data_IF_393555554343
#
_entry.id   IF_393555554343
#
_cell.length_a   1.000
_cell.length_b   1.000
_cell.length_c   1.000
_cell.angle_alpha   90.00
_cell.angle_beta   90.00
_cell.angle_gamma   90.00
#
_symmetry.space_group_name_H-M   'P 1'
#
loop_
_entity.id
_entity.type
_entity.pdbx_description
1 polymer ?
#
# COMPACT_ATOMS: atom_id res chain seq x y z
N UNK A 1 18.01 -3.47 24.42
CA UNK A 1 18.46 -4.31 22.96
C UNK A 1 17.27 -3.24 21.73
N UNK A 2 18.36 -2.55 21.18
CA UNK A 2 17.14 -1.63 20.01
C UNK A 2 18.20 -1.58 19.04
N UNK A 3 18.81 -3.14 18.55
CA UNK A 3 19.61 -3.27 17.49
C UNK A 3 18.56 -3.78 15.87
N UNK A 4 17.44 -3.98 16.56
CA UNK A 4 16.27 -5.10 16.25
C UNK A 4 15.90 -4.50 14.53
N UNK A 5 15.33 -3.31 14.86
CA UNK A 5 14.79 -3.04 13.41
C UNK A 5 15.89 -2.47 12.69
N UNK A 6 16.72 -1.31 12.85
CA UNK A 6 17.33 -1.31 11.40
C UNK A 6 18.49 -2.12 11.24
N UNK A 7 19.13 -3.31 11.75
CA UNK A 7 19.73 -4.73 11.47
C UNK A 7 18.85 -5.35 10.78
N UNK A 8 17.81 -5.92 11.33
CA UNK A 8 16.51 -6.19 10.38
C UNK A 8 16.28 -5.24 9.36
N UNK A 9 16.20 -4.24 8.58
CA UNK A 9 15.69 -3.66 7.80
C UNK A 9 16.95 -3.83 7.05
N UNK A 10 18.49 -3.71 7.30
CA UNK A 10 19.66 -3.77 6.55
C UNK A 10 19.71 -5.32 6.33
N UNK A 11 19.51 -5.96 6.89
CA UNK A 11 19.01 -7.44 6.24
C UNK A 11 18.20 -8.29 5.03
N UNK A 12 17.23 -7.35 5.47
CA UNK A 12 15.94 -7.25 4.49
C UNK A 12 16.60 -6.67 3.39
N UNK A 13 16.82 -5.99 3.15
CA UNK A 13 17.75 -4.96 1.96
C UNK A 13 18.81 -5.73 1.55
N UNK A 14 19.43 -6.53 1.95
CA UNK A 14 20.50 -7.62 1.55
C UNK A 14 19.88 -8.55 0.84
N UNK A 15 19.14 -9.20 1.60
CA UNK A 15 18.64 -10.65 1.52
C UNK A 15 16.74 -10.47 0.55
N UNK A 16 16.34 -9.41 0.65
CA UNK A 16 15.32 -9.07 -0.18
C UNK A 16 16.07 -8.55 -1.78
N UNK A 17 16.17 -9.98 -2.97
CA UNK A 17 16.67 -9.74 -4.06
C UNK A 17 15.71 -9.14 -4.58
N UNK A 18 15.84 -7.65 -5.05
CA UNK A 18 14.90 -6.68 -5.95
C UNK A 18 14.11 -8.09 -6.43
N UNK A 19 12.64 -7.44 -6.39
CA UNK A 19 11.55 -8.86 -6.85
C UNK A 19 11.99 -8.77 -8.63
N UNK A 20 12.77 -9.63 -9.19
CA UNK A 20 12.93 -10.38 -9.52
C UNK A 20 11.83 -11.41 -9.96
N UNK A 21 10.64 -10.99 -10.59
CA UNK A 21 9.62 -11.30 -11.06
C UNK A 21 10.27 -11.83 -12.53
N UNK A 22 10.97 -13.24 -12.57
CA UNK A 22 11.13 -14.04 -13.32
C UNK A 22 10.08 -14.71 -13.35
N UNK A 23 8.39 -14.36 -12.98
CA UNK A 23 7.73 -14.99 -14.16
C UNK A 23 7.14 -14.15 -15.14
N UNK A 24 7.34 -14.48 -16.25
CA UNK A 24 6.98 -14.15 -17.22
C UNK A 24 5.22 -13.22 -17.76
N UNK A 25 5.34 -11.72 -17.41
CA UNK A 25 4.41 -11.16 -17.06
C UNK A 25 4.45 -9.74 -17.02
N UNK A 26 4.82 -9.01 -18.01
CA UNK A 26 5.09 -7.43 -17.70
C UNK A 26 4.73 -6.74 -16.69
N UNK A 27 6.00 -6.58 -15.56
CA UNK A 27 5.81 -5.88 -14.57
C UNK A 27 5.60 -4.23 -14.82
N UNK A 28 4.15 -3.56 -15.36
CA UNK A 28 4.15 -2.39 -15.97
C UNK A 28 2.86 -1.63 -15.35
N UNK A 29 2.90 -1.57 -14.17
CA UNK A 29 2.01 -0.42 -13.07
C UNK A 29 2.19 0.74 -14.00
N UNK A 30 3.44 1.22 -14.49
CA UNK A 30 3.49 2.41 -15.43
C UNK A 30 2.22 2.64 -16.75
N UNK A 31 1.85 0.93 -16.86
CA UNK A 31 0.96 0.87 -18.17
C UNK A 31 -0.35 0.46 -17.74
N UNK A 32 -0.50 0.46 -16.08
CA UNK A 32 -1.77 0.66 -15.00
C UNK A 32 -2.84 1.87 -15.69
N UNK A 33 -4.07 1.10 -16.54
CA UNK A 33 -4.73 1.76 -17.17
C UNK A 33 -6.16 1.76 -16.13
N UNK A 34 -6.93 0.11 -15.55
CA UNK A 34 -7.79 0.50 -14.54
C UNK A 34 -7.90 -0.68 -13.60
N UNK A 35 -8.79 -0.83 -12.48
CA UNK A 35 -8.87 -1.89 -11.43
C UNK A 35 -10.36 -2.31 -11.76
N UNK A 36 -11.09 -3.38 -11.78
CA UNK A 36 -11.72 -3.77 -11.31
C UNK A 36 -12.07 -4.84 -10.87
N UNK A 37 -13.39 -4.60 -10.05
CA UNK A 37 -14.02 -5.57 -9.08
C UNK A 37 -15.19 -6.24 -9.44
N UNK A 38 -15.08 -7.43 -9.06
CA UNK A 38 -16.01 -8.13 -9.94
C UNK A 38 -16.78 -9.40 -8.91
N UNK A 39 -17.88 -9.10 -8.36
CA UNK A 39 -18.70 -10.52 -7.95
C UNK A 39 -17.84 -10.82 -6.25
N UNK A 40 -17.32 -9.60 -5.92
CA UNK A 40 -16.21 -9.62 -4.78
C UNK A 40 -17.24 -10.13 -3.17
N UNK A 41 -16.60 -11.41 -2.74
CA UNK A 41 -17.56 -11.15 -1.41
C UNK A 41 -15.98 -11.99 -0.37
N UNK A 42 -16.48 -11.66 0.68
CA UNK A 42 -15.20 -12.18 1.45
C UNK A 42 -16.22 -12.93 3.11
N UNK A 43 -15.69 -14.07 3.17
CA UNK A 43 -16.54 -14.75 3.92
C UNK A 43 -15.48 -15.31 5.21
N UNK A 44 -15.90 -14.39 6.44
CA UNK A 44 -15.28 -14.54 7.79
C UNK A 44 -15.63 -15.84 8.55
N UNK A 45 -14.55 -16.00 9.28
CA UNK A 45 -14.97 -17.63 10.42
C UNK A 45 -15.19 -17.21 11.16
N UNK A 46 -16.69 -16.38 11.38
CA UNK A 46 -17.49 -16.17 12.30
C UNK A 46 -18.85 -16.13 11.67
N UNK A 47 -19.10 -16.68 10.13
CA UNK A 47 -19.68 -16.96 9.32
C UNK A 47 -20.62 -15.28 8.50
N UNK A 48 -19.81 -14.03 9.10
CA UNK A 48 -20.35 -13.04 8.20
C UNK A 48 -19.90 -13.17 6.94
N UNK A 49 -20.38 -12.24 6.01
CA UNK A 49 -20.28 -12.42 4.16
C UNK A 49 -20.26 -11.01 4.01
N UNK A 50 -19.55 -10.56 3.74
CA UNK A 50 -19.23 -8.99 3.26
C UNK A 50 -19.08 -9.23 1.50
N UNK A 51 -20.23 -8.77 1.04
CA UNK A 51 -19.99 -8.81 -0.81
C UNK A 51 -20.06 -6.86 -0.96
N UNK A 52 -18.93 -7.04 -2.02
CA UNK A 52 -18.42 -5.90 -2.34
C UNK A 52 -19.53 -5.12 -3.63
N UNK A 53 -19.34 -3.97 -4.56
CA UNK A 53 -20.16 -3.82 -5.69
C UNK A 53 -19.18 -3.87 -6.94
N UNK A 54 -19.60 -4.44 -7.67
CA UNK A 54 -19.32 -3.96 -9.13
C UNK A 54 -18.35 -2.63 -9.79
N UNK A 55 -17.24 -2.83 -9.33
CA UNK A 55 -16.87 -1.17 -9.65
C UNK A 55 -15.01 -1.38 -10.57
N UNK A 56 -15.23 -0.70 -11.56
CA UNK A 56 -14.00 -0.20 -12.27
C UNK A 56 -13.50 1.08 -12.39
N UNK A 57 -12.10 1.01 -11.38
CA UNK A 57 -11.64 2.42 -11.26
C UNK A 57 -10.56 2.73 -12.31
N UNK A 58 -10.39 3.91 -13.08
CA UNK A 58 -9.63 4.03 -13.88
C UNK A 58 -8.33 4.79 -13.82
N UNK A 59 -7.27 4.92 -13.83
CA UNK A 59 -6.16 5.80 -13.62
C UNK A 59 -6.34 7.00 -14.10
N UNK A 60 -5.85 7.62 -12.87
CA UNK A 60 -6.09 9.48 -12.51
C UNK A 60 -7.55 9.36 -12.41
N UNK A 61 -8.30 8.58 -11.83
CA UNK A 61 -9.94 8.22 -10.82
C UNK A 61 -9.37 8.91 -9.38
N UNK A 62 -10.41 9.66 -9.01
CA UNK A 62 -10.28 9.84 -7.42
C UNK A 62 -11.98 9.44 -7.17
N UNK A 63 -11.60 8.31 -6.45
CA UNK A 63 -12.99 7.64 -5.90
C UNK A 63 -12.82 7.95 -4.23
N UNK A 64 -14.05 8.51 -3.90
CA UNK A 64 -14.75 7.83 -2.43
C UNK A 64 -15.42 6.66 -1.53
N UNK A 65 -14.91 6.03 -1.44
CA UNK A 65 -15.59 4.65 -0.69
C UNK A 65 -16.13 4.94 0.64
N UNK A 66 -17.43 5.31 1.17
CA UNK A 66 -18.26 5.80 1.94
C UNK A 66 -18.95 4.53 2.65
N UNK A 67 -19.13 4.58 3.98
CA UNK A 67 -20.24 3.58 4.64
C UNK A 67 -19.56 3.43 6.05
N UNK A 68 -20.61 3.23 6.89
CA UNK A 68 -20.21 3.01 8.26
C UNK A 68 -18.98 2.01 8.88
N UNK A 69 -18.65 2.49 10.38
CA UNK A 69 -17.88 1.02 10.72
C UNK A 69 -18.04 -0.12 10.87
N UNK A 70 -17.23 -0.58 10.58
CA UNK A 70 -17.39 -1.89 10.43
C UNK A 70 -18.42 -2.50 9.13
N UNK A 71 -18.13 -1.93 8.06
CA UNK A 71 -18.79 -2.17 6.81
C UNK A 71 -17.55 -2.99 5.99
N UNK A 72 -16.64 -3.23 6.44
CA UNK A 72 -15.50 -3.74 5.51
C UNK A 72 -14.35 -3.00 4.38
N UNK A 73 -14.74 -1.53 4.78
CA UNK A 73 -13.82 -0.72 3.55
C UNK A 73 -12.21 -1.10 4.19
N UNK A 74 -11.94 -0.99 5.01
CA UNK A 74 -10.22 -2.03 5.60
C UNK A 74 -9.96 -2.81 4.74
N UNK A 75 -10.93 -4.19 4.90
CA UNK A 75 -10.85 -5.24 4.30
C UNK A 75 -10.63 -5.26 2.83
N UNK A 76 -12.01 -4.36 2.35
CA UNK A 76 -11.52 -4.14 1.07
C UNK A 76 -10.10 -3.41 0.27
N UNK A 77 -9.33 -2.79 1.09
CA UNK A 77 -8.36 -1.88 0.77
C UNK A 77 -7.17 -3.26 1.07
N UNK A 78 -7.41 -4.39 2.13
CA UNK A 78 -6.51 -5.76 1.93
C UNK A 78 -6.77 -6.47 1.15
N UNK A 79 -8.00 -6.83 0.49
CA UNK A 79 -8.50 -7.72 -0.58
C UNK A 79 -7.04 -6.67 -1.87
N UNK A 80 -7.44 -5.48 -2.16
CA UNK A 80 -7.00 -4.76 -3.16
C UNK A 80 -5.58 -5.21 -3.13
N UNK A 81 -5.19 -4.80 -2.00
CA UNK A 81 -3.26 -5.26 -1.76
C UNK A 81 -2.80 -6.95 -1.32
N UNK A 82 -3.92 -7.50 -2.08
CA UNK A 82 -3.67 -8.93 -1.54
C UNK A 82 -3.42 -9.36 -0.65
N UNK A 83 -2.80 -8.50 0.56
CA UNK A 83 -2.80 -9.08 1.97
C UNK A 83 -3.88 -10.21 2.22
N UNK A 84 -5.41 -10.37 1.65
CA UNK A 84 -6.28 -11.17 1.94
C UNK A 84 -7.04 -11.78 0.40
N UNK A 85 -6.69 -12.57 -0.09
CA UNK A 85 -7.56 -13.49 -0.80
C UNK A 85 -8.97 -13.40 -0.84
N UNK A 86 -10.26 -12.79 -1.89
CA UNK A 86 -11.08 -13.23 -1.69
C UNK A 86 -11.57 -14.68 -1.66
N UNK A 87 -13.01 -14.79 -0.79
CA UNK A 87 -13.54 -16.45 -1.14
C UNK A 87 -14.11 -16.79 -2.32
N UNK A 88 -14.84 -15.29 -2.85
CA UNK A 88 -15.58 -15.18 -4.19
C UNK A 88 -15.06 -13.75 -4.97
N UNK A 89 -15.36 -14.12 -6.30
CA UNK A 89 -15.14 -13.04 -7.42
C UNK A 89 -13.93 -13.08 -7.32
N UNK A 90 -13.39 -11.71 -7.77
CA UNK A 90 -11.69 -10.95 -8.28
C UNK A 90 -11.50 -9.74 -8.63
N UNK A 91 -10.42 -9.53 -8.13
CA UNK A 91 -9.68 -8.23 -8.57
C UNK A 91 -8.98 -8.18 -9.60
N UNK A 92 -9.03 -6.96 -10.88
CA UNK A 92 -8.79 -7.51 -11.74
C UNK A 92 -7.88 -6.16 -12.37
N UNK A 93 -6.55 -6.05 -11.99
CA UNK A 93 -5.85 -5.14 -12.85
C UNK A 93 -5.77 -5.22 -14.39
N UNK A 94 -5.74 -4.36 -15.05
CA UNK A 94 -5.94 -4.15 -16.63
C UNK A 94 -4.43 -3.04 -17.24
N UNK A 95 -3.44 -3.45 -18.10
CA UNK A 95 -2.77 -2.49 -18.99
C UNK A 95 -3.55 -1.52 -19.67
N UNK A 96 -2.86 -0.37 -20.36
CA UNK A 96 -3.22 0.03 -21.50
C UNK A 96 -3.88 -0.55 -22.57
N UNK A 97 -3.22 -1.81 -22.51
CA UNK A 97 -3.64 -2.13 -23.63
C UNK A 97 -4.71 -3.70 -23.68
N UNK A 98 -5.40 -2.89 -22.46
CA UNK A 98 -6.39 -3.97 -21.93
C UNK A 98 -5.85 -5.83 -21.35
N UNK A 99 -4.68 -6.05 -21.21
CA UNK A 99 -4.18 -7.01 -20.55
C UNK A 99 -4.41 -7.39 -19.49
N UNK A 100 -4.47 -8.16 -18.69
CA UNK A 100 -5.11 -8.47 -17.42
C UNK A 100 -3.31 -8.24 -16.69
N UNK A 101 -2.92 -7.83 -15.65
CA UNK A 101 -1.46 -7.63 -15.22
C UNK A 101 -1.60 -8.28 -13.74
N UNK A 102 -0.28 -8.45 -12.94
CA UNK A 102 -0.34 -8.33 -12.17
C UNK A 102 0.61 -7.18 -11.19
N UNK A 103 -0.18 -6.48 -10.73
CA UNK A 103 0.53 -5.07 -10.24
C UNK A 103 1.66 -5.05 -9.32
N UNK A 104 2.87 -5.11 -9.50
CA UNK A 104 4.18 -4.48 -8.43
C UNK A 104 3.68 -3.91 -7.35
N UNK A 105 3.10 -4.60 -6.32
CA UNK A 105 2.62 -4.36 -5.00
C UNK A 105 3.34 -3.13 -4.14
N UNK A 106 4.66 -2.97 -4.46
CA UNK A 106 5.56 -1.93 -3.71
C UNK A 106 5.23 -0.69 -4.29
N UNK A 107 4.71 -0.15 -5.69
CA UNK A 107 4.31 0.64 -6.23
C UNK A 107 2.88 1.11 -5.89
N UNK A 108 2.43 0.35 -5.11
CA UNK A 108 0.69 1.26 -4.33
C UNK A 108 1.41 1.80 -3.07
N UNK A 109 1.17 2.83 -2.88
CA UNK A 109 1.20 3.77 -1.62
C UNK A 109 -0.02 3.57 -1.13
N UNK A 110 -0.20 2.88 -0.13
CA UNK A 110 -1.22 2.81 1.43
C UNK A 110 -1.20 3.38 2.53
N UNK A 111 -2.14 4.17 3.31
CA UNK A 111 -1.68 5.03 4.25
C UNK A 111 -2.65 4.40 5.37
N UNK A 112 -2.41 3.42 6.37
CA UNK A 112 -3.48 2.74 7.20
C UNK A 112 -3.95 3.93 8.21
N UNK A 113 -5.15 3.50 8.42
CA UNK A 113 -5.94 4.21 10.01
C UNK A 113 -4.94 4.40 11.02
N UNK A 114 -4.78 3.21 11.47
CA UNK A 114 -3.00 3.28 12.45
C UNK A 114 -2.16 2.85 11.76
N UNK A 115 -1.45 3.73 11.84
CA UNK A 115 0.22 3.50 10.95
C UNK A 115 1.05 3.37 12.21
N UNK A 116 1.86 1.94 12.29
CA UNK A 116 2.87 1.37 12.90
C UNK A 116 4.12 2.40 12.69
N UNK A 117 4.85 3.11 13.60
CA UNK A 117 5.58 3.90 14.15
C UNK A 117 7.00 2.65 14.64
N UNK A 118 8.51 3.23 13.78
CA UNK A 118 9.05 2.11 14.53
C UNK A 118 10.06 2.95 15.82
N UNK A 119 10.99 2.48 16.29
CA UNK A 119 11.26 3.52 17.80
C UNK A 119 12.99 4.17 16.40
N UNK A 120 12.56 5.39 16.43
CA UNK A 120 13.64 6.44 15.39
C UNK A 120 13.29 7.75 15.63
N UNK A 121 14.30 8.44 14.88
CA UNK A 121 13.67 9.81 14.07
C UNK A 121 12.61 9.55 13.10
N UNK A 122 11.64 10.66 13.35
CA UNK A 122 10.45 10.98 11.99
C UNK A 122 11.21 10.15 10.44
N UNK A 123 12.27 11.29 9.98
CA UNK A 123 12.74 11.00 9.25
C UNK A 123 12.96 9.60 8.99
N UNK A 124 14.07 8.44 9.94
CA UNK A 124 14.07 7.07 9.93
C UNK A 124 12.67 6.54 9.16
N UNK A 125 11.28 6.97 10.21
CA UNK A 125 10.59 6.00 9.56
C UNK A 125 9.88 6.25 8.33
N UNK A 126 10.50 8.28 7.53
CA UNK A 126 9.38 8.14 6.51
C UNK A 126 10.25 7.74 5.60
N UNK A 127 11.65 7.21 5.64
CA UNK A 127 12.72 6.83 4.56
C UNK A 127 12.68 5.20 4.92
N UNK A 128 11.86 4.54 6.00
CA UNK A 128 11.92 3.30 6.22
C UNK A 128 13.18 2.97 6.72
N UNK A 129 13.95 3.59 6.98
CA UNK A 129 15.51 3.69 7.69
C UNK A 129 16.38 3.28 6.34
N UNK A 130 15.84 3.85 5.03
CA UNK A 130 16.91 4.25 4.21
C UNK A 130 17.37 5.51 3.90
N UNK A 131 18.41 5.40 4.29
CA UNK A 131 19.15 6.58 4.38
C UNK A 131 19.51 6.92 2.79
N UNK A 132 19.98 6.54 2.01
CA UNK A 132 19.84 7.08 0.56
C UNK A 132 18.36 7.88 0.13
N UNK A 133 16.97 8.10 0.84
CA UNK A 133 16.15 8.76 0.87
C UNK A 133 15.62 10.12 1.36
N UNK A 134 17.15 10.35 2.34
CA UNK A 134 17.33 11.35 3.76
C UNK A 134 16.69 13.02 2.38
N UNK A 135 17.29 13.08 1.99
CA UNK A 135 17.12 14.56 0.59
C UNK A 135 15.76 14.10 0.06
N UNK A 136 15.44 13.59 -0.38
CA UNK A 136 13.80 13.17 -0.48
C UNK A 136 12.50 13.28 0.34
N UNK A 137 12.57 12.43 1.60
CA UNK A 137 12.03 12.61 2.92
C UNK A 137 11.99 14.32 3.34
N UNK A 138 13.05 14.94 3.20
CA UNK A 138 13.11 15.86 3.39
C UNK A 138 11.96 17.41 2.69
N UNK A 139 12.13 16.99 0.96
CA UNK A 139 11.33 17.44 0.09
C UNK A 139 10.44 17.26 0.28
N UNK A 140 9.95 16.10 0.10
CA UNK A 140 8.27 15.20 0.55
C UNK A 140 7.87 16.38 2.03
N UNK A 141 8.82 16.27 3.09
CA UNK A 141 7.86 17.19 4.33
C UNK A 141 7.85 18.21 3.82
N UNK A 142 8.37 19.41 3.20
CA UNK A 142 8.53 20.50 2.54
C UNK A 142 6.86 20.51 1.79
N UNK A 143 6.79 19.69 0.83
CA UNK A 143 5.71 20.28 -0.15
C UNK A 143 4.38 19.58 0.42
N UNK A 144 4.28 18.83 1.50
CA UNK A 144 3.34 18.15 2.27
C UNK A 144 3.19 18.94 3.53
N UNK A 145 3.91 20.62 3.82
CA UNK A 145 3.48 21.07 4.41
C UNK A 145 3.82 21.30 6.03
N UNK A 146 4.63 19.82 6.25
CA UNK A 146 4.44 19.05 7.76
C UNK A 146 5.60 19.86 8.83
N UNK A 147 6.47 21.05 7.80
CA UNK A 147 7.39 21.73 8.91
C UNK A 147 7.08 22.63 10.11
N UNK A 148 5.46 22.83 10.33
CA UNK A 148 5.02 23.42 11.85
C UNK A 148 5.20 22.95 12.52
N UNK A 149 4.35 21.27 12.38
CA UNK A 149 4.11 20.16 13.14
C UNK A 149 5.96 19.55 13.43
N UNK A 150 6.57 18.98 12.71
CA UNK A 150 7.99 18.66 12.94
C UNK A 150 8.48 19.87 14.12
N UNK A 151 8.27 21.16 14.24
CA UNK A 151 9.15 21.93 14.62
C UNK A 151 8.35 21.94 16.43
N UNK A 152 7.10 21.68 16.04
CA UNK A 152 6.42 21.15 17.69
C UNK A 152 7.24 19.85 18.26
N UNK A 153 7.17 19.06 17.37
CA UNK A 153 8.14 17.85 17.93
C UNK A 153 9.83 18.01 19.01
N UNK A 154 9.97 19.15 18.38
CA UNK A 154 11.27 19.19 18.95
C UNK A 154 11.48 19.94 20.01
N UNK A 155 10.15 21.10 20.68
CA UNK A 155 9.75 21.83 21.66
C UNK A 155 9.03 20.76 23.12
N UNK A 156 8.77 19.62 22.62
CA UNK A 156 8.63 18.61 23.80
C UNK A 156 9.79 17.18 24.24
#
# INVERSE_FOLDING_TARGET
MIQSAKDLNNKLLVELKPVNNKENGQNNIANFAKLSIVKLQEHFSNGEVVSYPDITIKSGEKILLSGDSGTGKSTLFKLILGELKPTEGKIIFKDKNGQQIHPDLAKIGYIPQDPTLFPGTIKENITMFNNKLDGEAEEVAKKMQLGTDLKKCLMA
#
